data_IF_007960534579
#
_entry.id   IF_007960534579
#
_cell.length_a   1.000
_cell.length_b   1.000
_cell.length_c   1.000
_cell.angle_alpha   90.00
_cell.angle_beta   90.00
_cell.angle_gamma   90.00
#
_symmetry.space_group_name_H-M   'P 1'
#
loop_
_entity.id
_entity.type
_entity.pdbx_description
1 polymer ?
#
# COMPACT_ATOMS: atom_id res chain seq x y z
N UNK A 1 -36.26 10.50 5.77
CA UNK A 1 -34.57 9.49 6.04
C UNK A 1 -34.70 7.82 5.86
N UNK A 2 -36.08 7.75 6.95
CA UNK A 2 -36.04 6.05 7.26
C UNK A 2 -35.69 5.43 5.61
N UNK A 3 -36.87 5.76 4.39
CA UNK A 3 -36.65 4.80 3.29
C UNK A 3 -35.31 4.82 2.89
N UNK A 4 -34.66 5.66 2.81
CA UNK A 4 -33.36 5.76 2.31
C UNK A 4 -32.24 5.00 2.91
N UNK A 5 -32.20 4.71 4.51
CA UNK A 5 -31.97 3.78 5.07
C UNK A 5 -32.25 2.58 4.82
N UNK A 6 -33.54 2.21 4.31
CA UNK A 6 -33.71 1.11 3.96
C UNK A 6 -32.88 0.61 2.60
N UNK A 7 -33.29 1.11 1.69
CA UNK A 7 -32.45 1.58 0.74
C UNK A 7 -30.99 0.94 0.33
N UNK A 8 -30.71 1.80 1.11
CA UNK A 8 -29.02 1.23 1.02
C UNK A 8 -28.43 0.17 1.90
N UNK A 9 -29.53 -0.10 2.84
CA UNK A 9 -29.05 -1.32 3.49
C UNK A 9 -29.59 -2.55 2.53
N UNK A 10 -30.22 -2.82 1.70
CA UNK A 10 -30.90 -3.45 0.78
C UNK A 10 -30.25 -3.68 -0.06
N UNK A 11 -29.39 -2.64 -0.20
CA UNK A 11 -28.12 -2.91 -1.56
C UNK A 11 -26.95 -3.05 -1.06
N UNK A 12 -26.72 -2.84 -0.07
CA UNK A 12 -25.67 -3.59 0.83
C UNK A 12 -25.53 -4.81 1.11
N UNK A 13 -26.96 -5.65 1.38
CA UNK A 13 -27.05 -6.76 1.38
C UNK A 13 -26.74 -7.60 0.03
N UNK A 14 -27.51 -7.08 -1.16
CA UNK A 14 -26.90 -7.21 -1.83
C UNK A 14 -25.51 -7.41 -2.62
N UNK A 15 -24.95 -6.77 -1.99
CA UNK A 15 -23.32 -6.92 -2.19
C UNK A 15 -22.81 -8.06 -1.78
N UNK A 16 -23.43 -8.46 -0.30
CA UNK A 16 -22.98 -9.07 0.61
C UNK A 16 -22.90 -10.75 0.09
N UNK A 17 -23.99 -10.46 -0.22
CA UNK A 17 -25.17 -12.00 -0.48
C UNK A 17 -24.10 -12.27 -2.28
N UNK A 18 -23.91 -11.51 -2.91
CA UNK A 18 -23.03 -11.70 -3.92
C UNK A 18 -21.52 -11.98 -3.86
N UNK A 19 -21.20 -11.32 -3.25
CA UNK A 19 -19.80 -11.87 -2.33
C UNK A 19 -19.55 -13.56 -2.18
N UNK A 20 -20.88 -13.63 -1.32
CA UNK A 20 -20.84 -15.01 -0.34
C UNK A 20 -20.81 -16.18 -1.60
N UNK A 21 -22.31 -15.85 -2.54
CA UNK A 21 -22.21 -16.44 -3.61
C UNK A 21 -21.28 -17.29 -4.34
N UNK A 22 -20.44 -16.26 -4.99
CA UNK A 22 -19.26 -16.62 -6.18
C UNK A 22 -17.76 -17.11 -5.25
N UNK A 23 -17.76 -16.87 -3.66
CA UNK A 23 -16.17 -17.46 -3.06
C UNK A 23 -16.93 -18.92 -2.76
N UNK A 24 -18.23 -19.04 -2.59
CA UNK A 24 -18.85 -20.79 -2.12
C UNK A 24 -18.73 -21.48 -3.12
N UNK A 25 -19.18 -20.90 -4.68
CA UNK A 25 -18.79 -21.71 -5.88
C UNK A 25 -17.62 -21.71 -6.50
N UNK A 26 -16.41 -20.81 -6.35
CA UNK A 26 -14.88 -21.46 -6.37
C UNK A 26 -14.37 -22.37 -5.09
N UNK A 27 -15.19 -21.92 -3.54
CA UNK A 27 -14.49 -22.98 -2.98
C UNK A 27 -14.96 -24.38 -2.91
N UNK A 28 -16.13 -24.28 -3.57
CA UNK A 28 -16.37 -25.74 -3.74
C UNK A 28 -15.82 -26.79 -5.16
N UNK A 29 -15.79 -25.63 -6.01
CA UNK A 29 -14.70 -25.80 -7.00
C UNK A 29 -13.38 -26.84 -6.64
N UNK A 30 -12.97 -25.79 -5.66
CA UNK A 30 -10.84 -26.06 -5.29
C UNK A 30 -11.12 -27.18 -4.19
N UNK A 31 -12.64 -27.29 -3.92
CA UNK A 31 -12.46 -28.73 -2.77
C UNK A 31 -13.09 -30.19 -3.76
N UNK A 32 -13.22 -29.57 -4.75
CA UNK A 32 -13.26 -30.96 -5.57
C UNK A 32 -12.55 -31.12 -6.37
N UNK A 33 -11.44 -30.62 -6.17
CA UNK A 33 -9.76 -30.93 -7.28
C UNK A 33 -8.86 -31.70 -6.31
N UNK A 34 -7.73 -32.50 -7.29
CA UNK A 34 -7.15 -33.28 -6.64
C UNK A 34 -6.23 -32.36 -7.01
N UNK A 35 -5.00 -31.98 -5.54
CA UNK A 35 -3.89 -30.97 -5.38
C UNK A 35 -2.75 -31.76 -6.39
N UNK A 36 -2.80 -33.19 -6.54
CA UNK A 36 -1.84 -33.91 -7.36
C UNK A 36 -1.79 -33.55 -9.27
N UNK A 37 -3.02 -33.08 -9.17
CA UNK A 37 -3.57 -32.56 -10.77
C UNK A 37 -4.14 -31.35 -10.82
N UNK A 38 -3.57 -30.20 -10.42
CA UNK A 38 -3.72 -28.95 -10.41
C UNK A 38 -4.19 -28.61 -11.77
N UNK A 39 -4.46 -29.10 -12.64
CA UNK A 39 -4.68 -28.49 -14.03
C UNK A 39 -6.12 -27.84 -14.58
N UNK A 40 -7.04 -27.89 -14.15
CA UNK A 40 -8.10 -27.80 -13.74
C UNK A 40 -8.29 -25.99 -12.60
N UNK A 41 -6.95 -26.44 -11.81
CA UNK A 41 -7.13 -24.40 -11.56
C UNK A 41 -6.58 -23.92 -12.49
N UNK A 42 -6.25 -24.32 -13.65
CA UNK A 42 -6.21 -23.10 -14.53
C UNK A 42 -7.27 -23.28 -15.83
N UNK A 43 -8.46 -23.65 -15.28
CA UNK A 43 -9.78 -24.09 -16.86
C UNK A 43 -9.89 -22.48 -16.42
N UNK A 44 -10.38 -21.77 -17.87
CA UNK A 44 -11.04 -20.49 -18.11
C UNK A 44 -12.36 -20.30 -16.99
N UNK A 45 -12.90 -21.14 -16.46
CA UNK A 45 -14.06 -21.28 -15.54
C UNK A 45 -13.49 -20.83 -14.47
N UNK A 46 -12.30 -21.35 -13.67
CA UNK A 46 -11.98 -21.00 -12.34
C UNK A 46 -11.39 -19.82 -12.11
N UNK A 47 -10.54 -19.63 -13.39
CA UNK A 47 -9.79 -18.13 -13.64
C UNK A 47 -10.73 -16.82 -13.28
N UNK A 48 -12.23 -17.14 -14.04
CA UNK A 48 -13.15 -16.12 -13.88
C UNK A 48 -14.07 -16.19 -12.82
N UNK A 49 -14.12 -16.88 -11.86
CA UNK A 49 -13.97 -17.15 -10.17
C UNK A 49 -13.31 -16.90 -9.39
N UNK A 50 -11.91 -16.59 -9.84
CA UNK A 50 -10.64 -16.38 -8.79
C UNK A 50 -11.03 -14.67 -9.47
N UNK A 51 -11.15 -14.21 -10.83
CA UNK A 51 -11.20 -12.53 -10.81
C UNK A 51 -12.32 -12.04 -10.28
N UNK A 52 -13.95 -12.79 -10.36
CA UNK A 52 -14.57 -12.39 -9.44
C UNK A 52 -14.63 -12.54 -8.47
N UNK A 53 -13.88 -13.56 -7.33
CA UNK A 53 -13.43 -13.26 -5.93
C UNK A 53 -12.54 -11.78 -5.68
N UNK A 54 -11.89 -11.94 -6.38
CA UNK A 54 -10.48 -10.69 -6.34
C UNK A 54 -11.49 -9.07 -6.55
N UNK A 55 -12.36 -8.84 -7.27
CA UNK A 55 -13.12 -8.02 -7.51
C UNK A 55 -14.23 -8.03 -6.41
N UNK A 56 -14.89 -9.13 -6.03
CA UNK A 56 -15.94 -8.66 -4.47
C UNK A 56 -14.84 -8.56 -3.37
N UNK A 57 -13.67 -9.12 -3.06
CA UNK A 57 -12.92 -8.67 -2.32
C UNK A 57 -12.61 -7.34 -1.90
N UNK A 58 -12.11 -6.52 -3.08
CA UNK A 58 -12.12 -4.95 -3.01
C UNK A 58 -13.56 -4.31 -2.90
N UNK A 59 -14.33 -4.84 -3.33
CA UNK A 59 -15.79 -3.98 -3.01
C UNK A 59 -15.83 -4.51 -1.15
N UNK A 60 -15.93 -5.85 -0.65
CA UNK A 60 -15.95 -5.77 0.94
C UNK A 60 -14.88 -4.90 0.97
N UNK A 61 -13.86 -4.63 0.85
CA UNK A 61 -12.82 -3.51 1.57
C UNK A 61 -13.44 -2.25 1.56
N UNK A 62 -14.37 -2.13 0.12
CA UNK A 62 -14.58 -0.68 0.12
C UNK A 62 -15.74 -0.58 1.34
N UNK A 63 -16.64 -1.47 0.78
CA UNK A 63 -17.81 -1.21 2.06
C UNK A 63 -17.26 -1.10 3.51
N UNK A 64 -16.64 -1.41 4.03
CA UNK A 64 -15.78 -1.74 5.29
C UNK A 64 -15.06 -0.20 5.72
N UNK A 65 -14.36 0.50 4.54
CA UNK A 65 -14.00 1.81 5.01
C UNK A 65 -15.22 2.72 4.58
N UNK A 66 -16.25 2.00 4.16
CA UNK A 66 -17.22 3.46 4.06
C UNK A 66 -18.61 3.41 4.88
N UNK A 67 -18.77 2.03 4.70
CA UNK A 67 -20.21 1.89 6.09
C UNK A 67 -19.90 2.68 7.69
N UNK A 68 -20.96 2.87 8.26
CA UNK A 68 -20.63 3.12 9.62
C UNK A 68 -21.68 2.31 10.15
N UNK A 69 -21.95 1.20 9.72
CA UNK A 69 -23.16 0.03 10.88
C UNK A 69 -21.98 -0.60 10.56
N UNK A 70 -21.61 -1.20 12.04
CA UNK A 70 -20.53 -2.17 12.49
C UNK A 70 -21.08 -3.47 12.84
N UNK A 71 -22.67 -3.77 12.45
CA UNK A 71 -22.59 -5.22 12.16
C UNK A 71 -22.57 -5.48 10.77
N UNK A 72 -22.22 -4.51 9.90
CA UNK A 72 -22.14 -4.72 8.43
C UNK A 72 -20.43 -4.51 7.66
N UNK A 73 -19.89 -4.22 8.66
CA UNK A 73 -18.66 -4.02 8.95
C UNK A 73 -17.74 -5.38 9.40
N UNK A 74 -18.74 -5.56 10.32
CA UNK A 74 -18.08 -7.10 10.86
C UNK A 74 -18.45 -8.22 9.81
N UNK A 75 -19.85 -8.37 9.35
CA UNK A 75 -20.17 -9.41 8.42
C UNK A 75 -18.82 -9.27 7.14
N UNK A 76 -18.50 -8.18 6.59
CA UNK A 76 -17.90 -7.50 5.58
C UNK A 76 -16.41 -7.61 5.68
N UNK A 77 -15.81 -7.86 6.80
CA UNK A 77 -14.49 -8.29 7.71
C UNK A 77 -14.80 -9.82 7.38
N UNK A 78 -15.49 -10.07 7.80
CA UNK A 78 -15.59 -11.73 7.64
C UNK A 78 -14.91 -12.30 6.30
N UNK A 79 -16.39 -11.54 5.72
CA UNK A 79 -16.36 -11.97 3.97
C UNK A 79 -15.03 -11.88 3.40
N UNK A 80 -14.63 -10.71 3.50
CA UNK A 80 -13.18 -10.51 3.16
C UNK A 80 -11.94 -11.46 3.25
N UNK A 81 -12.10 -11.87 4.29
CA UNK A 81 -11.15 -13.03 4.88
C UNK A 81 -11.06 -14.05 4.28
N UNK A 82 -13.15 -15.20 4.27
CA UNK A 82 -12.72 -16.13 3.59
C UNK A 82 -12.71 -15.75 2.07
N UNK A 83 -12.86 -14.84 1.62
CA UNK A 83 -12.44 -14.26 -0.06
C UNK A 83 -11.20 -14.35 0.09
N UNK A 84 -10.43 -14.01 0.61
CA UNK A 84 -8.60 -14.06 0.16
C UNK A 84 -7.98 -15.69 0.69
N UNK A 85 -8.81 -16.36 2.06
CA UNK A 85 -8.32 -18.26 2.01
C UNK A 85 -8.66 -18.65 0.81
N UNK A 86 -9.52 -18.57 0.31
CA UNK A 86 -10.38 -19.27 -1.09
C UNK A 86 -8.98 -18.89 -2.39
N UNK A 87 -9.00 -17.38 -2.34
CA UNK A 87 -7.86 -16.90 -3.36
C UNK A 87 -6.51 -17.82 -2.97
N UNK A 88 -5.91 -17.41 -1.86
CA UNK A 88 -4.56 -18.48 -1.58
C UNK A 88 -4.45 -19.76 -1.84
N UNK A 89 -5.44 -20.37 -1.47
CA UNK A 89 -5.73 -21.69 -1.72
C UNK A 89 -5.41 -21.84 -3.06
N UNK A 90 -5.95 -21.12 -4.05
CA UNK A 90 -5.98 -21.13 -5.58
C UNK A 90 -4.27 -20.88 -5.61
N UNK A 91 -3.93 -19.73 -5.37
CA UNK A 91 -2.51 -19.84 -5.63
C UNK A 91 -1.61 -20.95 -4.94
N UNK A 92 -1.99 -21.73 -4.09
CA UNK A 92 -1.01 -22.48 -3.91
C UNK A 92 -1.19 -23.99 -4.50
N UNK A 93 -2.33 -24.04 -5.40
CA UNK A 93 -2.61 -25.15 -6.34
C UNK A 93 -1.79 -24.86 -7.08
N UNK A 94 -1.71 -23.74 -7.54
CA UNK A 94 -0.88 -23.29 -8.67
C UNK A 94 0.42 -23.11 -8.49
N UNK A 95 1.09 -23.27 -6.91
CA UNK A 95 2.52 -23.31 -6.66
C UNK A 95 2.91 -24.72 -6.48
N UNK A 96 1.85 -25.86 -6.56
CA UNK A 96 2.35 -27.06 -6.52
C UNK A 96 2.13 -27.52 -7.86
N UNK A 97 3.32 -27.03 -8.53
CA UNK A 97 3.55 -27.66 -10.01
C UNK A 97 4.40 -29.29 -9.38
N UNK A 98 3.60 -30.17 -10.25
CA UNK A 98 4.10 -31.41 -10.05
C UNK A 98 5.32 -31.80 -10.58
N UNK A 99 6.65 -31.24 -9.81
CA UNK A 99 8.21 -31.42 -10.07
C UNK A 99 7.94 -32.91 -10.41
N UNK A 100 8.24 -33.12 -11.87
CA UNK A 100 8.14 -34.47 -12.15
C UNK A 100 9.21 -35.11 -10.99
N UNK A 101 8.70 -36.41 -10.18
CA UNK A 101 9.25 -37.27 -9.73
C UNK A 101 10.80 -37.63 -10.25
N UNK A 102 11.89 -37.37 -9.97
CA UNK A 102 12.78 -38.10 -9.67
C UNK A 102 13.20 -37.82 -8.00
N UNK A 103 12.76 -39.36 -7.50
CA UNK A 103 13.09 -39.54 -5.91
C UNK A 103 13.91 -38.48 -5.10
N UNK A 104 13.25 -38.76 -3.96
CA UNK A 104 13.93 -37.99 -2.65
C UNK A 104 14.03 -36.64 -2.46
N UNK A 105 13.14 -35.94 -1.19
CA UNK A 105 12.98 -35.97 0.14
C UNK A 105 12.40 -34.52 -0.02
N UNK A 106 11.15 -35.30 1.21
CA UNK A 106 10.14 -34.41 2.56
C UNK A 106 11.80 -33.82 3.59
N UNK A 107 11.78 -32.40 3.28
CA UNK A 107 12.23 -32.08 4.28
C UNK A 107 12.06 -30.26 4.65
N UNK A 108 10.85 -29.50 4.97
CA UNK A 108 11.04 -28.07 5.61
C UNK A 108 11.96 -28.55 6.59
N UNK A 109 13.10 -28.18 6.54
CA UNK A 109 14.16 -27.53 7.39
C UNK A 109 15.07 -26.71 6.53
N UNK A 110 15.55 -25.42 6.49
CA UNK A 110 16.28 -24.89 5.91
C UNK A 110 17.80 -25.48 7.36
N UNK A 111 18.06 -26.13 7.52
CA UNK A 111 19.16 -26.72 8.01
C UNK A 111 20.05 -25.57 8.23
N UNK A 112 20.61 -25.78 9.25
CA UNK A 112 21.54 -24.81 10.08
C UNK A 112 22.52 -24.61 9.14
N UNK A 113 23.09 -25.96 8.76
CA UNK A 113 24.16 -26.21 7.89
C UNK A 113 24.51 -25.23 6.77
N UNK A 114 23.07 -25.07 6.31
CA UNK A 114 23.17 -24.47 4.77
C UNK A 114 23.30 -22.69 5.17
N UNK A 115 22.71 -22.26 6.48
CA UNK A 115 23.04 -21.31 6.27
C UNK A 115 24.65 -20.80 6.99
N UNK A 116 24.78 -21.69 7.25
CA UNK A 116 26.50 -21.86 8.06
C UNK A 116 27.20 -21.84 6.68
N UNK A 117 27.16 -22.45 5.56
CA UNK A 117 27.81 -22.95 4.44
C UNK A 117 27.71 -21.10 3.47
N UNK A 118 26.41 -20.75 3.77
CA UNK A 118 26.37 -19.52 3.35
C UNK A 118 27.10 -18.46 3.59
N UNK A 119 27.13 -18.48 5.06
CA UNK A 119 27.61 -17.55 6.12
C UNK A 119 29.36 -17.42 5.49
N UNK A 120 29.74 -18.79 5.59
CA UNK A 120 31.10 -19.36 5.44
C UNK A 120 31.58 -18.61 3.72
N UNK A 121 30.56 -18.64 3.14
CA UNK A 121 31.10 -18.03 1.79
C UNK A 121 31.48 -16.58 1.57
N UNK A 122 30.51 -15.73 2.55
CA UNK A 122 30.88 -14.44 3.05
C UNK A 122 31.36 -13.89 3.40
N UNK A 123 32.75 -14.00 3.18
CA UNK A 123 33.49 -12.76 4.22
C UNK A 123 34.48 -12.18 3.28
N UNK A 124 34.08 -10.73 3.00
CA UNK A 124 35.10 -10.15 2.39
C UNK A 124 35.87 -9.35 3.21
N UNK A 125 37.36 -10.37 3.17
CA UNK A 125 38.18 -9.93 4.23
C UNK A 125 38.58 -8.64 3.92
N UNK A 126 38.62 -7.71 5.21
CA UNK A 126 39.58 -6.55 5.01
C UNK A 126 40.73 -7.16 5.91
N UNK A 127 41.93 -7.78 4.96
CA UNK A 127 43.48 -7.81 5.76
C UNK A 127 44.13 -6.78 5.69
N UNK A 128 43.67 -6.47 7.18
CA UNK A 128 44.78 -5.78 7.78
C UNK A 128 46.10 -6.15 8.04
N UNK A 129 47.42 -5.40 7.83
CA UNK A 129 48.67 -5.55 7.85
C UNK A 129 49.53 -5.93 6.71
N UNK A 130 50.20 -4.57 6.64
CA UNK A 130 51.73 -4.25 6.50
C UNK A 130 52.64 -5.77 5.68
N UNK A 131 52.87 -6.44 4.98
CA UNK A 131 53.90 -5.87 4.22
C UNK A 131 54.33 -6.07 2.78
N UNK A 132 55.24 -5.27 1.92
CA UNK A 132 55.20 -5.42 0.95
C UNK A 132 55.15 -6.73 -0.38
N UNK A 133 54.56 -6.64 -1.09
CA UNK A 133 54.34 -7.28 -2.79
C UNK A 133 53.07 -7.29 -3.34
N UNK A 134 53.04 -6.08 -4.18
CA UNK A 134 52.34 -5.41 -4.59
C UNK A 134 51.36 -6.45 -5.87
N UNK A 135 50.37 -7.21 -5.82
CA UNK A 135 49.85 -7.60 -7.01
C UNK A 135 49.11 -6.78 -7.83
N UNK A 136 49.41 -7.47 -9.00
CA UNK A 136 49.22 -6.37 -10.65
C UNK A 136 47.66 -6.55 -10.89
N UNK A 137 47.21 -4.77 -10.45
CA UNK A 137 46.24 -4.78 -10.58
C UNK A 137 45.85 -4.54 -12.38
N UNK A 138 45.88 -5.76 -12.72
CA UNK A 138 44.22 -6.43 -14.07
C UNK A 138 43.67 -5.27 -14.22
N UNK A 139 44.00 -3.86 -14.61
CA UNK A 139 42.55 -2.79 -14.77
C UNK A 139 41.69 -3.48 -16.53
N UNK A 140 40.53 -3.42 -15.42
CA UNK A 140 39.37 -3.54 -16.24
C UNK A 140 39.36 -2.97 -17.44
N UNK A 141 38.66 -2.97 -18.68
CA UNK A 141 39.03 -2.31 -19.84
C UNK A 141 37.49 -1.08 -19.30
N UNK A 142 37.82 0.01 -19.29
CA UNK A 142 36.53 0.85 -19.43
C UNK A 142 35.55 1.18 -20.87
N UNK A 143 35.57 0.42 -21.43
CA UNK A 143 34.85 0.52 -22.81
C UNK A 143 33.40 0.03 -22.52
N UNK A 144 32.72 -0.21 -21.45
CA UNK A 144 31.83 -0.12 -20.61
C UNK A 144 30.63 0.42 -19.99
N UNK A 145 31.14 1.36 -20.08
CA UNK A 145 30.80 2.01 -19.24
C UNK A 145 30.55 3.88 -20.03
N UNK A 146 30.02 3.93 -21.25
CA UNK A 146 29.55 4.47 -21.97
C UNK A 146 28.03 4.39 -22.59
N UNK A 147 27.21 3.83 -21.73
CA UNK A 147 25.84 4.14 -21.78
C UNK A 147 25.48 5.13 -21.39
N UNK A 148 25.18 6.55 -22.32
CA UNK A 148 24.28 7.49 -22.73
C UNK A 148 23.01 6.98 -21.99
N UNK A 149 22.89 7.71 -20.90
CA UNK A 149 21.38 8.05 -19.95
C UNK A 149 20.61 9.12 -20.81
N UNK A 150 20.72 9.20 -22.26
CA UNK A 150 19.99 9.99 -22.57
C UNK A 150 18.56 9.79 -22.64
N UNK A 151 17.34 9.79 -21.95
CA UNK A 151 15.99 9.73 -22.34
C UNK A 151 15.70 10.92 -23.31
N UNK A 152 15.68 10.68 -24.31
CA UNK A 152 15.24 11.62 -25.62
C UNK A 152 13.76 12.11 -25.45
N UNK A 153 13.33 13.17 -24.96
CA UNK A 153 12.41 13.75 -24.96
C UNK A 153 11.52 13.64 -26.22
N UNK A 154 10.10 12.97 -25.83
CA UNK A 154 9.34 12.99 -27.69
C UNK A 154 9.13 13.99 -27.67
N UNK A 155 9.89 15.02 -28.62
CA UNK A 155 9.82 16.43 -29.46
C UNK A 155 8.28 16.26 -29.88
N UNK A 156 7.12 17.19 -29.91
CA UNK A 156 5.71 17.23 -30.48
C UNK A 156 6.48 17.58 -31.81
N UNK A 157 6.29 17.01 -33.11
CA UNK A 157 6.21 17.88 -34.11
C UNK A 157 5.74 16.62 -35.23
N UNK A 158 4.35 16.35 -35.90
CA UNK A 158 4.17 15.98 -37.11
C UNK A 158 2.54 15.80 -37.02
N UNK A 159 1.64 16.65 -37.40
CA UNK A 159 0.40 16.44 -38.00
C UNK A 159 0.58 15.61 -39.27
N UNK A 160 -0.54 14.86 -39.41
CA UNK A 160 -1.47 14.14 -40.25
C UNK A 160 -2.23 12.97 -40.58
N UNK A 161 -3.52 13.47 -40.22
CA UNK A 161 -4.32 12.20 -40.31
C UNK A 161 -5.82 12.35 -39.35
N UNK A 162 -6.83 13.22 -40.30
CA UNK A 162 -7.88 13.89 -39.58
C UNK A 162 -9.02 12.79 -39.77
N UNK A 163 -9.90 12.38 -38.75
CA UNK A 163 -11.02 11.64 -38.99
C UNK A 163 -11.93 12.43 -38.12
N UNK A 164 -12.71 13.41 -37.99
CA UNK A 164 -13.87 13.91 -37.48
C UNK A 164 -14.51 12.63 -36.96
N UNK A 165 -15.13 12.68 -35.63
CA UNK A 165 -16.42 12.23 -35.47
C UNK A 165 -16.87 13.43 -34.26
N UNK A 166 -17.59 14.24 -34.40
CA UNK A 166 -18.37 15.09 -33.83
C UNK A 166 -19.01 14.71 -32.34
N UNK A 167 -19.79 15.27 -31.39
CA UNK A 167 -20.79 15.32 -31.00
C UNK A 167 -20.42 15.07 -29.41
N UNK A 168 -21.61 15.71 -28.35
CA UNK A 168 -21.41 17.12 -27.90
C UNK A 168 -20.72 17.03 -26.80
N UNK A 169 -20.61 18.69 -25.82
CA UNK A 169 -20.46 19.75 -24.84
C UNK A 169 -20.98 18.72 -23.35
N UNK A 170 -20.45 19.01 -22.74
CA UNK A 170 -20.49 18.47 -21.31
C UNK A 170 -19.00 19.16 -20.41
N UNK A 171 -19.73 20.08 -19.96
CA UNK A 171 -19.13 21.02 -18.92
C UNK A 171 -18.28 20.33 -17.91
N UNK A 172 -17.02 20.30 -17.91
CA UNK A 172 -15.90 19.37 -16.64
C UNK A 172 -16.37 20.25 -15.75
N UNK A 173 -15.73 19.64 -14.81
CA UNK A 173 -15.99 20.77 -12.99
C UNK A 173 -14.34 20.79 -13.01
N UNK A 174 -14.27 22.24 -12.32
CA UNK A 174 -13.14 22.54 -12.54
C UNK A 174 -11.55 21.78 -11.29
N UNK A 175 -11.03 20.68 -11.65
CA UNK A 175 -9.92 19.91 -11.31
C UNK A 175 -9.47 21.00 -10.06
N UNK A 176 -9.32 21.50 -8.69
CA UNK A 176 -8.06 22.01 -8.31
C UNK A 176 -6.67 21.48 -7.65
N UNK A 177 -5.81 21.93 -8.59
CA UNK A 177 -4.52 21.59 -9.17
C UNK A 177 -4.34 21.24 -7.43
N UNK A 178 -4.07 19.62 -6.89
CA UNK A 178 -3.45 19.24 -5.65
C UNK A 178 -2.03 20.20 -5.30
N UNK A 179 -2.25 20.41 -4.00
CA UNK A 179 -0.73 21.59 -3.39
C UNK A 179 0.31 20.55 -3.82
N UNK A 180 1.06 21.43 -5.14
CA UNK A 180 2.47 21.03 -5.65
C UNK A 180 3.11 21.10 -3.83
N UNK A 181 3.73 19.52 -3.46
CA UNK A 181 4.47 19.31 -2.30
C UNK A 181 6.14 20.29 -3.16
N UNK A 182 6.35 20.59 -2.85
CA UNK A 182 8.15 21.48 -3.20
C UNK A 182 8.90 20.05 -2.93
N UNK A 183 10.32 19.55 -3.83
CA UNK A 183 10.87 19.02 -3.91
C UNK A 183 11.66 18.73 -2.26
N UNK A 184 11.90 17.94 -1.26
CA UNK A 184 12.97 17.75 -0.85
C UNK A 184 14.25 18.71 -0.97
N UNK A 185 14.65 19.37 0.24
CA UNK A 185 15.88 19.96 -0.04
C UNK A 185 16.94 19.02 -0.27
N UNK A 186 17.93 19.56 -1.77
CA UNK A 186 19.07 18.64 -2.11
C UNK A 186 20.41 18.23 -1.23
N UNK A 187 20.04 19.41 -0.68
CA UNK A 187 21.71 18.78 0.43
C UNK A 187 21.16 18.46 1.79
N UNK A 188 21.97 17.48 2.42
CA UNK A 188 21.67 17.22 3.93
C UNK A 188 21.62 17.74 4.81
N UNK A 189 22.64 18.88 5.05
CA UNK A 189 22.68 20.13 5.75
C UNK A 189 21.51 21.00 5.63
N UNK A 190 20.42 21.39 4.65
CA UNK A 190 19.44 22.07 4.95
C UNK A 190 18.27 21.36 4.92
N UNK A 191 18.26 20.50 4.65
CA UNK A 191 17.53 19.27 5.04
C UNK A 191 17.29 19.02 6.95
N UNK A 192 18.47 18.87 7.63
CA UNK A 192 18.77 19.13 9.41
C UNK A 192 17.88 20.40 9.58
N UNK A 193 18.76 21.24 9.36
CA UNK A 193 18.27 22.47 9.39
C UNK A 193 16.68 23.32 9.63
N UNK A 194 15.55 22.47 8.59
CA UNK A 194 14.78 22.54 8.27
C UNK A 194 13.69 21.84 8.61
N UNK A 195 14.44 20.28 9.39
CA UNK A 195 13.42 19.72 10.88
C UNK A 195 13.90 20.56 12.19
N UNK A 196 15.12 21.18 12.30
CA UNK A 196 15.63 21.69 13.56
C UNK A 196 14.79 22.76 13.95
N UNK A 197 14.42 23.68 12.98
CA UNK A 197 13.92 25.25 12.56
C UNK A 197 12.63 24.65 12.98
N UNK A 198 11.72 24.02 12.44
CA UNK A 198 10.50 23.29 12.74
C UNK A 198 10.01 22.42 14.31
N UNK A 199 11.35 22.24 14.81
CA UNK A 199 11.07 21.60 16.01
C UNK A 199 11.34 22.42 17.03
N UNK A 200 12.03 23.44 16.82
CA UNK A 200 11.77 24.61 17.38
C UNK A 200 10.51 26.13 17.48
N UNK A 201 9.94 25.96 16.48
CA UNK A 201 8.78 26.68 15.97
C UNK A 201 7.35 25.56 16.66
N UNK A 202 7.62 24.21 16.85
CA UNK A 202 6.37 23.71 17.56
C UNK A 202 6.75 23.90 19.13
N UNK A 203 8.34 23.74 19.51
CA UNK A 203 8.72 24.18 21.28
C UNK A 203 8.18 25.65 21.19
N UNK A 204 8.22 26.59 20.81
CA UNK A 204 7.72 28.03 21.00
C UNK A 204 6.32 27.97 20.90
N UNK A 205 5.59 27.53 20.21
CA UNK A 205 3.44 27.37 20.60
C UNK A 205 3.26 26.30 21.53
N UNK A 206 4.46 25.38 21.83
CA UNK A 206 3.87 24.76 22.64
C UNK A 206 4.25 25.23 24.26
N UNK A 207 4.95 26.09 24.53
CA UNK A 207 5.28 27.49 25.75
C UNK A 207 4.79 28.49 25.97
N UNK A 208 3.56 28.55 25.20
CA UNK A 208 3.26 29.62 25.15
C UNK A 208 2.30 30.56 26.78
N UNK A 209 3.10 30.88 27.43
CA UNK A 209 2.11 31.45 28.67
C UNK A 209 1.42 32.51 27.82
N UNK A 210 0.22 32.68 28.65
CA UNK A 210 -0.62 34.03 28.10
C UNK A 210 0.06 35.48 28.98
N UNK A 211 0.10 36.54 27.72
CA UNK A 211 0.44 37.54 28.49
C UNK A 211 -0.59 38.31 28.89
N UNK A 212 -1.09 38.20 29.77
CA UNK A 212 -2.11 38.57 30.61
C UNK A 212 -2.00 40.19 30.77
N UNK A 213 -3.02 41.06 29.94
CA UNK A 213 -3.14 42.49 30.19
C UNK A 213 -3.46 42.38 31.43
N UNK A 214 -3.35 43.66 32.58
CA UNK A 214 -4.11 43.89 33.35
C UNK A 214 -5.06 45.10 32.83
N UNK A 215 -6.38 45.21 32.14
CA UNK A 215 -7.51 46.05 32.66
C UNK A 215 -7.99 46.20 33.78
N UNK A 216 -7.66 46.86 34.71
CA UNK A 216 -8.91 47.52 35.95
C UNK A 216 -8.87 47.26 37.07
N UNK A 217 -8.96 48.26 37.75
CA UNK A 217 -9.38 47.81 39.54
C UNK A 217 -10.98 48.63 39.39
N UNK A 218 -11.89 48.18 39.45
CA UNK A 218 -13.08 48.96 39.63
C UNK A 218 -13.25 48.17 41.73
N UNK A 219 -13.32 48.67 42.31
CA UNK A 219 -13.56 48.78 43.85
C UNK A 219 -14.10 49.74 44.26
N UNK A 220 -15.77 49.71 44.73
CA UNK A 220 -16.64 48.88 45.31
C UNK A 220 -16.31 49.59 46.92
N UNK A 221 -17.06 50.34 46.81
CA UNK A 221 -17.96 51.19 48.29
C UNK A 221 -17.63 50.86 49.06
N UNK A 222 -17.47 51.08 50.32
CA UNK A 222 -17.82 51.05 51.40
C UNK A 222 -18.91 51.81 52.46
N UNK A 223 -20.15 51.19 52.93
CA UNK A 223 -20.54 52.58 53.40
C UNK A 223 -22.36 51.97 54.11
N UNK A 224 -22.26 50.60 55.15
CA UNK A 224 -22.91 50.52 56.09
C UNK A 224 -22.76 51.16 57.55
N UNK A 225 -23.76 52.49 57.41
CA UNK A 225 -24.35 52.95 59.08
C UNK A 225 -25.16 52.99 59.29
N UNK A 226 -26.05 52.22 59.98
CA UNK A 226 -27.77 52.36 60.60
C UNK A 226 -27.29 52.29 62.24
N UNK A 227 -27.52 53.58 62.77
CA UNK A 227 -28.36 53.09 63.98
C UNK A 227 -28.50 54.57 64.46
N UNK A 228 -29.70 54.85 64.89
CA UNK A 228 -30.33 55.99 65.68
C UNK A 228 -30.93 57.00 64.88
#
# INVERSE_FOLDING_TARGET
>A
MKLNRKCTLSLLWIQVQKACSVMEVLRDVLNSMDPRHPEGATDEFVLDLVEQCTFQKQRMMHLVMTSRDEMVVSQAIELNEELHKVLVRHDVLLSVHPTTTVASNINEEENAESLYRRLRKGKALSQDYTDDSVPSFRSMPEDKLRRPLTIQSPHPDKRLGALNIHLPDGEEPRHDPAPLIPPPPAKHAERERFFQEKSIDEHRRRSGQPAGSPEGPVAAQPGQQQLV
#
